data_IF_848581540365
#
_entry.id   IF_848581540365
#
_cell.length_a   1.000
_cell.length_b   1.000
_cell.length_c   1.000
_cell.angle_alpha   90.00
_cell.angle_beta   90.00
_cell.angle_gamma   90.00
#
_symmetry.space_group_name_H-M   'P 1'
#
loop_
_entity.id
_entity.type
_entity.pdbx_description
1 polymer ?
#
# COMPACT_ATOMS: atom_id res chain seq x y z
N UNK A 1 -40.45 6.47 87.41
CA UNK A 1 -40.17 7.45 86.05
C UNK A 1 -39.08 6.82 85.01
N UNK A 2 -39.13 6.35 83.74
CA UNK A 2 -38.06 5.58 82.95
C UNK A 2 -37.84 6.47 81.99
N UNK A 3 -36.61 6.39 81.55
CA UNK A 3 -35.93 7.04 80.46
C UNK A 3 -35.80 6.22 79.53
N UNK A 4 -36.78 6.87 78.22
CA UNK A 4 -37.11 6.23 77.29
C UNK A 4 -35.83 6.21 76.27
N UNK A 5 -35.35 5.21 75.93
CA UNK A 5 -34.01 4.89 74.78
C UNK A 5 -34.29 5.04 73.44
N UNK A 6 -34.09 6.59 72.75
CA UNK A 6 -34.36 6.43 71.23
C UNK A 6 -33.25 5.50 70.27
N UNK A 7 -33.72 4.23 70.07
CA UNK A 7 -32.45 3.55 69.11
C UNK A 7 -32.98 4.01 67.18
N UNK A 8 -32.32 5.33 66.92
CA UNK A 8 -32.17 5.69 65.44
C UNK A 8 -31.34 4.32 64.86
N UNK A 9 -32.10 3.48 64.23
CA UNK A 9 -31.82 2.69 63.06
C UNK A 9 -30.79 2.91 61.53
N UNK A 10 -29.89 3.34 61.67
CA UNK A 10 -28.94 3.45 60.01
C UNK A 10 -29.08 2.60 59.75
N UNK A 11 -30.24 1.88 58.76
CA UNK A 11 -30.51 0.77 58.06
C UNK A 11 -30.95 0.56 57.00
N UNK A 12 -31.49 1.74 55.64
CA UNK A 12 -31.86 1.78 54.58
C UNK A 12 -31.39 2.27 53.52
N UNK A 13 -30.47 3.24 53.55
CA UNK A 13 -29.46 3.55 52.20
C UNK A 13 -28.71 2.28 51.40
N UNK A 14 -27.90 1.67 51.82
CA UNK A 14 -27.06 0.80 51.01
C UNK A 14 -28.04 -0.24 50.15
N UNK A 15 -29.34 -0.84 50.51
CA UNK A 15 -29.90 -1.59 49.57
C UNK A 15 -30.24 -1.52 48.17
N UNK A 16 -29.59 0.08 47.52
CA UNK A 16 -30.52 0.53 46.23
C UNK A 16 -29.24 0.89 45.07
N UNK A 17 -27.91 0.32 45.33
CA UNK A 17 -27.13 0.63 43.95
C UNK A 17 -27.07 -0.71 43.20
N UNK A 18 -27.95 -0.56 42.18
CA UNK A 18 -28.15 -1.45 41.07
C UNK A 18 -26.70 -1.91 40.58
N UNK A 19 -26.90 -2.89 39.11
CA UNK A 19 -25.04 -3.15 38.37
C UNK A 19 -25.23 -1.58 38.14
N UNK A 20 -23.55 -1.68 38.07
CA UNK A 20 -22.50 -0.96 37.40
C UNK A 20 -22.95 -0.95 35.97
N UNK A 21 -23.09 -1.82 35.42
CA UNK A 21 -23.71 -1.35 34.12
C UNK A 21 -25.38 -2.10 33.95
N UNK A 22 -25.74 -0.91 33.59
CA UNK A 22 -27.27 -0.86 33.68
C UNK A 22 -27.76 -1.71 31.76
N UNK A 23 -28.84 -1.67 32.07
CA UNK A 23 -29.31 -2.15 30.46
C UNK A 23 -29.13 -2.08 29.21
N UNK A 24 -28.95 -0.09 29.43
CA UNK A 24 -28.74 0.94 28.37
C UNK A 24 -27.35 0.49 28.46
N UNK A 25 -26.36 0.70 28.98
CA UNK A 25 -25.09 0.70 29.44
C UNK A 25 -24.72 -0.50 28.46
N UNK A 26 -25.09 -1.57 29.10
CA UNK A 26 -24.90 -2.78 28.64
C UNK A 26 -24.65 -3.56 26.78
N UNK A 27 -26.07 -2.61 26.28
CA UNK A 27 -25.70 -2.67 24.38
C UNK A 27 -24.72 -1.50 24.20
N UNK A 28 -24.24 -0.70 24.46
CA UNK A 28 -22.88 0.22 24.32
C UNK A 28 -21.48 -1.08 24.55
N UNK A 29 -21.33 -1.80 25.80
CA UNK A 29 -20.76 -2.71 26.24
C UNK A 29 -20.26 -3.73 25.21
N UNK A 30 -21.60 -4.03 24.79
CA UNK A 30 -21.37 -4.91 23.65
C UNK A 30 -20.74 -4.41 22.56
N UNK A 31 -21.25 -3.42 22.15
CA UNK A 31 -20.67 -2.71 20.69
C UNK A 31 -19.35 -2.67 20.94
N UNK A 32 -18.86 -1.84 22.07
CA UNK A 32 -17.01 -1.67 22.49
C UNK A 32 -16.49 -2.82 22.43
N UNK A 33 -17.19 -4.41 23.08
CA UNK A 33 -16.39 -5.35 22.76
C UNK A 33 -16.35 -6.22 21.54
N UNK A 34 -17.47 -5.77 20.53
CA UNK A 34 -16.88 -6.35 19.14
C UNK A 34 -16.31 -5.56 18.69
N UNK A 35 -16.23 -4.45 18.67
CA UNK A 35 -15.25 -3.61 18.19
C UNK A 35 -13.68 -3.37 18.49
N UNK A 36 -13.80 -3.41 19.26
CA UNK A 36 -12.51 -3.59 20.08
C UNK A 36 -11.68 -5.17 19.46
N UNK A 37 -12.57 -6.56 19.54
CA UNK A 37 -12.29 -7.10 19.07
C UNK A 37 -11.70 -7.50 17.51
N UNK A 38 -12.74 -6.71 16.56
CA UNK A 38 -12.70 -6.60 14.91
C UNK A 38 -11.32 -5.54 15.00
N UNK A 39 -10.82 -4.77 15.76
CA UNK A 39 -9.96 -4.23 15.78
C UNK A 39 -8.58 -5.00 16.08
N UNK A 40 -8.69 -5.43 17.00
CA UNK A 40 -7.82 -6.46 17.75
C UNK A 40 -7.14 -7.61 16.60
N UNK A 41 -8.52 -7.98 15.71
CA UNK A 41 -7.71 -9.34 14.65
C UNK A 41 -6.67 -8.56 14.02
N UNK A 42 -7.63 -6.92 13.47
CA UNK A 42 -6.57 -6.64 12.51
C UNK A 42 -5.63 -6.11 12.47
N UNK A 43 -5.27 -5.39 14.01
CA UNK A 43 -3.77 -4.98 14.86
C UNK A 43 -3.27 -6.28 14.59
N UNK A 44 -3.37 -7.79 14.88
CA UNK A 44 -2.45 -8.74 15.13
C UNK A 44 -2.11 -8.89 13.70
N UNK A 45 -3.21 -9.29 12.42
CA UNK A 45 -2.77 -9.14 10.88
C UNK A 45 -1.48 -8.63 10.73
N UNK A 46 -2.03 -6.59 10.83
CA UNK A 46 -1.03 -6.07 10.17
C UNK A 46 0.38 -5.75 11.18
N UNK A 47 0.70 -6.30 12.91
CA UNK A 47 1.52 -6.72 13.30
C UNK A 47 2.48 -7.55 12.92
N UNK A 48 1.61 -8.98 12.66
CA UNK A 48 2.32 -9.86 11.94
C UNK A 48 2.82 -9.91 10.63
N UNK A 49 2.44 -9.16 9.41
CA UNK A 49 2.68 -8.74 8.18
C UNK A 49 3.87 -7.55 8.27
N UNK A 50 3.58 -6.78 9.33
CA UNK A 50 4.88 -5.77 9.81
C UNK A 50 6.38 -6.33 10.13
N UNK A 51 5.87 -7.64 11.44
CA UNK A 51 7.25 -7.84 11.73
C UNK A 51 7.75 -9.02 10.70
N UNK A 52 6.95 -9.97 9.62
CA UNK A 52 7.55 -10.93 9.11
C UNK A 52 8.00 -9.96 7.99
N UNK A 53 7.87 -8.52 7.63
CA UNK A 53 8.44 -7.81 6.55
C UNK A 53 9.90 -7.24 7.56
N UNK A 54 9.51 -7.04 8.48
CA UNK A 54 11.22 -6.41 9.34
C UNK A 54 11.93 -8.00 9.39
N UNK A 55 11.49 -8.71 9.35
CA UNK A 55 12.55 -10.68 9.89
C UNK A 55 13.33 -10.35 8.67
N UNK A 56 12.12 -10.95 7.35
CA UNK A 56 12.71 -10.72 5.96
C UNK A 56 13.71 -10.11 5.04
N UNK A 57 13.46 -8.96 5.64
CA UNK A 57 13.92 -7.76 5.13
C UNK A 57 13.22 -7.66 3.10
N UNK A 58 12.17 -8.69 3.08
CA UNK A 58 11.20 -8.35 1.96
C UNK A 58 10.43 -7.57 2.04
N UNK A 59 9.66 -6.71 0.92
CA UNK A 59 8.40 -6.18 0.88
C UNK A 59 7.43 -6.83 0.92
N UNK A 60 6.70 -7.06 2.24
CA UNK A 60 4.98 -8.24 2.09
C UNK A 60 3.70 -7.22 2.33
N UNK A 61 3.89 -5.94 2.48
CA UNK A 61 2.74 -4.73 2.48
C UNK A 61 2.40 -5.02 1.07
N UNK A 62 1.05 -5.18 0.76
CA UNK A 62 0.28 -5.56 -0.91
C UNK A 62 -1.06 -4.56 -0.76
N UNK A 63 -1.78 -4.83 -1.45
CA UNK A 63 -3.06 -4.62 -2.00
C UNK A 63 -4.02 -4.61 -0.34
N UNK A 64 -4.14 -5.80 0.07
CA UNK A 64 -4.74 -6.65 0.79
C UNK A 64 -4.46 -5.72 2.30
N UNK A 65 -2.96 -5.69 2.78
CA UNK A 65 -2.96 -4.83 3.88
C UNK A 65 -2.81 -3.66 3.86
N UNK A 66 -2.72 -2.66 2.65
CA UNK A 66 -3.32 -1.07 2.75
C UNK A 66 -5.30 -1.34 2.88
N UNK A 67 -6.05 -1.97 2.50
CA UNK A 67 -7.15 -1.70 2.56
C UNK A 67 -7.13 -2.42 4.36
N UNK A 68 -6.62 -3.68 5.05
CA UNK A 68 -6.73 -3.72 6.16
C UNK A 68 -5.78 -2.61 7.15
N UNK A 69 -5.39 -1.64 6.68
CA UNK A 69 -4.61 -0.67 7.62
C UNK A 69 -5.97 0.44 7.35
N UNK A 70 -6.22 0.72 6.57
CA UNK A 70 -7.63 1.77 6.27
C UNK A 70 -8.69 1.34 7.10
N UNK A 71 -9.39 -0.18 7.23
CA UNK A 71 -9.97 -0.56 8.30
C UNK A 71 -9.80 -0.39 9.53
N UNK A 72 -8.22 -0.29 10.05
CA UNK A 72 -8.01 -0.14 11.21
C UNK A 72 -7.95 1.06 11.75
N UNK A 73 -7.79 2.30 10.74
CA UNK A 73 -7.70 3.70 11.04
C UNK A 73 -9.91 3.43 11.11
N UNK A 74 -10.22 3.35 10.23
CA UNK A 74 -11.78 3.43 10.09
C UNK A 74 -12.55 3.00 11.63
N UNK A 75 -12.28 1.50 11.96
CA UNK A 75 -12.56 1.00 13.29
C UNK A 75 -12.22 1.74 14.28
N UNK A 76 -11.02 1.76 14.19
CA UNK A 76 -10.52 2.92 15.53
C UNK A 76 -11.23 4.40 15.76
N UNK A 77 -11.44 4.79 14.89
CA UNK A 77 -12.46 6.01 14.86
C UNK A 77 -13.91 5.69 14.97
N UNK A 78 -14.42 4.60 14.90
CA UNK A 78 -15.52 4.25 14.73
C UNK A 78 -15.48 3.75 16.62
N UNK A 79 -14.71 3.34 17.19
CA UNK A 79 -14.52 2.78 18.22
C UNK A 79 -14.48 4.03 19.27
N UNK A 80 -14.40 5.42 19.10
CA UNK A 80 -14.13 6.33 19.96
C UNK A 80 -15.51 6.97 20.82
N UNK A 81 -16.81 6.72 19.89
CA UNK A 81 -17.71 7.01 20.26
C UNK A 81 -18.62 6.17 21.29
N UNK A 82 -18.48 5.08 20.96
CA UNK A 82 -18.78 3.56 22.15
C UNK A 82 -17.88 3.89 23.27
N UNK A 83 -16.59 3.99 23.13
CA UNK A 83 -16.06 4.42 24.04
C UNK A 83 -16.01 5.26 25.16
N UNK A 84 -16.24 6.90 24.88
CA UNK A 84 -16.90 7.71 25.23
C UNK A 84 -18.00 7.48 26.04
N UNK A 85 -19.07 6.73 25.36
CA UNK A 85 -20.18 6.74 25.99
C UNK A 85 -20.47 5.56 26.93
N UNK A 86 -19.55 5.02 26.99
CA UNK A 86 -19.70 3.44 27.52
C UNK A 86 -18.79 4.15 28.99
N UNK A 87 -17.45 4.56 28.98
CA UNK A 87 -16.58 4.96 29.35
C UNK A 87 -16.81 5.68 30.33
N UNK A 88 -17.50 6.61 29.84
CA UNK A 88 -18.24 7.99 31.02
C UNK A 88 -19.83 7.55 31.89
N UNK A 89 -19.94 6.66 31.28
CA UNK A 89 -21.15 6.08 31.81
C UNK A 89 -20.46 4.96 32.75
N UNK A 90 -19.44 4.42 32.83
CA UNK A 90 -19.52 3.16 33.89
C UNK A 90 -18.76 4.23 34.96
N UNK A 91 -17.50 4.84 34.43
CA UNK A 91 -17.13 5.63 35.77
C UNK A 91 -18.36 6.09 36.48
N UNK A 92 -18.86 6.97 36.14
CA UNK A 92 -19.95 7.81 36.86
C UNK A 92 -20.87 6.89 37.67
N UNK A 93 -21.28 5.51 37.54
CA UNK A 93 -22.08 4.42 37.66
C UNK A 93 -21.28 4.19 38.97
N UNK A 94 -19.76 3.95 39.07
CA UNK A 94 -18.74 3.01 39.45
C UNK A 94 -17.98 4.06 40.90
N UNK A 95 -17.97 5.42 40.73
CA UNK A 95 -16.86 6.15 40.96
C UNK A 95 -16.75 5.91 42.57
N UNK A 96 -18.30 5.70 43.19
CA UNK A 96 -18.80 5.83 44.42
C UNK A 96 -18.49 4.23 44.85
N UNK A 97 -17.98 3.40 44.42
CA UNK A 97 -18.82 1.74 45.05
C UNK A 97 -17.21 1.45 45.96
N UNK A 98 -17.86 0.40 46.61
CA UNK A 98 -16.47 0.39 48.02
C UNK A 98 -15.70 -0.46 47.73
N UNK A 99 -15.58 -1.22 46.42
CA UNK A 99 -14.70 -1.95 45.95
C UNK A 99 -13.05 -1.11 45.49
N UNK A 100 -12.35 -0.55 46.21
CA UNK A 100 -11.61 0.11 45.64
C UNK A 100 -10.07 -0.24 45.03
N UNK A 101 -10.04 -1.32 45.21
CA UNK A 101 -8.93 -1.92 44.00
C UNK A 101 -9.73 -2.09 42.70
N UNK A 102 -11.00 -2.75 42.39
CA UNK A 102 -11.97 -2.36 41.17
C UNK A 102 -12.00 -0.82 40.66
N UNK A 103 -11.73 -0.11 41.26
CA UNK A 103 -11.98 1.61 41.11
C UNK A 103 -10.72 2.26 40.77
N UNK A 104 -9.72 1.63 41.10
CA UNK A 104 -8.72 1.76 40.77
C UNK A 104 -8.22 1.29 39.63
N UNK A 105 -8.61 0.43 39.40
CA UNK A 105 -7.57 -0.94 38.26
C UNK A 105 -8.90 -0.03 36.98
N UNK A 106 -10.02 0.29 36.95
CA UNK A 106 -10.77 1.02 36.34
C UNK A 106 -10.19 2.01 35.85
N UNK A 107 -10.19 3.20 36.44
CA UNK A 107 -8.89 4.42 36.62
C UNK A 107 -7.65 4.43 35.45
N UNK A 108 -7.41 3.04 36.00
CA UNK A 108 -5.96 2.71 35.35
C UNK A 108 -6.10 2.33 33.97
N UNK A 109 -7.33 1.55 34.09
CA UNK A 109 -7.63 1.41 32.57
C UNK A 109 -8.30 1.90 31.51
N UNK A 110 -9.05 3.23 31.92
CA UNK A 110 -9.50 4.35 31.14
C UNK A 110 -8.37 5.26 30.79
N UNK A 111 -7.44 5.62 31.66
CA UNK A 111 -5.88 6.37 31.40
C UNK A 111 -5.19 5.84 30.36
N UNK A 112 -5.17 4.30 30.19
CA UNK A 112 -4.14 3.74 29.36
C UNK A 112 -5.33 3.33 27.89
N UNK A 113 -6.58 3.31 27.69
CA UNK A 113 -7.65 3.07 26.66
C UNK A 113 -7.30 4.66 25.80
N UNK A 114 -7.73 6.05 27.05
CA UNK A 114 -7.56 7.16 26.18
C UNK A 114 -6.39 7.41 25.63
N UNK A 115 -5.09 7.19 26.79
CA UNK A 115 -3.73 6.66 25.38
C UNK A 115 -3.89 6.29 24.41
N UNK A 116 -4.16 5.59 24.43
CA UNK A 116 -4.07 4.25 23.05
C UNK A 116 -4.87 4.94 22.27
N UNK A 117 -6.30 5.49 22.62
CA UNK A 117 -7.40 6.08 21.18
C UNK A 117 -6.44 7.23 21.20
N UNK A 118 -5.60 8.38 21.84
CA UNK A 118 -5.51 9.30 21.59
C UNK A 118 -4.25 8.99 20.58
N UNK A 119 -3.76 8.21 21.10
CA UNK A 119 -2.00 7.87 20.00
C UNK A 119 -2.34 7.64 18.91
N UNK A 120 -3.64 6.67 18.54
CA UNK A 120 -4.20 6.40 17.66
C UNK A 120 -4.69 7.18 16.69
N UNK A 121 -5.19 8.36 17.13
CA UNK A 121 -5.96 9.38 16.45
C UNK A 121 -4.85 10.66 16.25
N UNK A 122 -3.69 10.92 17.14
CA UNK A 122 -2.25 11.77 16.91
C UNK A 122 -1.69 11.43 15.93
N UNK A 123 -1.53 9.78 15.13
CA UNK A 123 -0.30 9.39 14.66
C UNK A 123 -1.06 9.39 13.10
N UNK A 124 -2.21 9.87 13.09
CA UNK A 124 -3.21 10.09 11.95
C UNK A 124 -2.51 11.20 11.14
N UNK A 125 -2.21 10.95 9.66
CA UNK A 125 -1.80 12.09 8.93
C UNK A 125 -3.25 12.38 7.88
N UNK A 126 -3.22 13.36 8.17
CA UNK A 126 -4.70 14.15 7.17
C UNK A 126 -4.07 15.94 7.38
N UNK A 127 -4.71 16.72 6.01
CA UNK A 127 -3.79 17.42 5.53
C UNK A 127 -4.77 18.55 7.11
N UNK A 128 -3.16 19.51 6.90
CA UNK A 128 -3.33 20.25 8.04
C UNK A 128 -2.76 19.23 9.93
N UNK A 129 -2.87 17.99 10.15
CA UNK A 129 -3.26 17.72 11.20
C UNK A 129 -2.11 16.13 10.87
N UNK A 130 -0.64 16.82 11.29
CA UNK A 130 0.54 15.53 10.96
C UNK A 130 1.67 15.58 12.10
N UNK A 131 1.89 14.87 13.00
CA UNK A 131 3.20 14.77 13.46
C UNK A 131 4.43 14.79 12.91
N UNK A 132 4.64 16.07 12.48
CA UNK A 132 6.09 16.28 11.52
C UNK A 132 7.60 15.80 12.47
N UNK A 133 7.47 16.04 13.57
CA UNK A 133 8.69 15.89 14.16
C UNK A 133 8.71 14.33 14.42
N UNK A 134 10.08 13.88 14.35
CA UNK A 134 10.10 11.89 13.61
C UNK A 134 10.36 11.46 14.88
N UNK A 135 10.87 11.79 16.14
CA UNK A 135 11.04 11.70 17.48
C UNK A 135 9.95 11.41 18.27
N UNK A 136 8.59 12.64 18.52
CA UNK A 136 7.54 12.67 18.71
C UNK A 136 6.62 11.00 18.47
N UNK A 137 6.87 11.53 16.87
CA UNK A 137 6.30 10.42 15.82
C UNK A 137 6.47 8.95 16.49
N UNK A 138 7.78 8.68 16.51
CA UNK A 138 8.02 7.61 17.08
C UNK A 138 7.91 7.08 18.38
N UNK A 139 7.91 8.28 19.45
CA UNK A 139 7.46 7.52 20.61
C UNK A 139 5.88 7.52 20.80
N UNK A 140 4.90 7.95 19.97
CA UNK A 140 3.28 8.15 20.05
C UNK A 140 3.51 6.74 18.92
N UNK A 141 4.18 6.27 18.32
CA UNK A 141 4.22 4.90 17.45
C UNK A 141 4.22 3.86 18.67
N UNK A 142 5.76 3.98 19.21
CA UNK A 142 5.49 3.17 20.10
C UNK A 142 4.72 2.68 21.33
N UNK A 143 3.79 4.28 21.70
CA UNK A 143 3.30 4.01 22.63
C UNK A 143 2.13 3.48 22.14
N UNK A 144 1.54 3.35 21.11
CA UNK A 144 0.33 3.19 20.12
C UNK A 144 0.73 1.53 20.08
N UNK A 145 1.58 0.84 19.79
CA UNK A 145 1.76 -0.63 19.50
C UNK A 145 1.64 -0.93 21.56
N UNK A 146 2.54 -0.62 22.39
CA UNK A 146 2.76 -1.33 23.45
C UNK A 146 1.28 -1.19 24.01
N UNK A 147 0.31 0.08 24.10
CA UNK A 147 -0.52 0.29 25.09
C UNK A 147 -1.33 -0.88 25.30
N UNK A 148 -2.19 -1.07 24.02
CA UNK A 148 -2.99 -2.43 23.69
C UNK A 148 -2.29 -3.73 25.08
N UNK A 149 -1.29 -4.18 25.24
CA UNK A 149 -1.58 -4.78 25.69
C UNK A 149 -1.24 -4.47 27.60
N UNK A 150 -1.38 -3.41 27.68
CA UNK A 150 -1.45 -2.77 28.84
C UNK A 150 -3.01 -2.77 29.12
N UNK A 151 -3.79 -2.34 28.25
CA UNK A 151 -5.25 -2.39 28.23
C UNK A 151 -5.59 -3.65 28.72
N UNK A 152 -5.36 -4.69 27.65
CA UNK A 152 -5.70 -6.01 27.94
C UNK A 152 -5.07 -6.46 29.22
N UNK A 153 -4.39 -6.29 29.66
CA UNK A 153 -3.84 -6.77 31.40
C UNK A 153 -4.50 -6.35 32.23
N UNK A 154 -4.84 -4.64 32.43
CA UNK A 154 -5.30 -3.87 33.15
C UNK A 154 -7.11 -4.21 32.96
N UNK A 155 -7.74 -5.07 31.46
CA UNK A 155 -8.94 -5.47 31.63
C UNK A 155 -9.22 -6.43 32.40
N UNK A 156 -8.37 -7.49 32.48
CA UNK A 156 -8.00 -8.37 32.92
C UNK A 156 -8.03 -8.14 34.84
N UNK A 157 -7.29 -7.73 35.34
CA UNK A 157 -6.92 -7.41 36.48
C UNK A 157 -8.43 -6.80 36.94
N UNK A 158 -8.96 -5.55 36.27
CA UNK A 158 -10.29 -5.04 36.68
C UNK A 158 -11.34 -5.66 36.71
N UNK A 159 -11.41 -6.97 35.59
CA UNK A 159 -12.57 -7.85 35.99
C UNK A 159 -12.46 -8.94 37.03
N UNK A 160 -11.02 -9.59 37.15
CA UNK A 160 -10.75 -10.34 38.26
C UNK A 160 -11.14 -9.99 39.79
N UNK A 161 -11.27 -8.64 39.77
CA UNK A 161 -11.59 -7.86 41.19
C UNK A 161 -12.40 -7.84 41.30
N UNK A 162 -13.65 -8.06 40.21
CA UNK A 162 -14.98 -7.48 40.21
C UNK A 162 -15.75 -8.84 40.00
N UNK A 163 -16.80 -8.49 38.40
CA UNK A 163 -17.40 -9.38 38.34
C UNK A 163 -17.14 -10.66 37.41
N UNK A 164 -16.85 -12.19 38.22
CA UNK A 164 -16.09 -13.38 37.76
C UNK A 164 -15.87 -13.39 35.95
N UNK A 165 -15.27 -13.20 35.49
CA UNK A 165 -15.03 -13.81 33.97
C UNK A 165 -15.54 -15.17 33.30
N UNK A 166 -16.53 -15.18 32.76
CA UNK A 166 -17.14 -15.90 31.96
C UNK A 166 -16.40 -16.80 30.49
N UNK A 167 -15.22 -17.82 31.50
CA UNK A 167 -13.96 -18.39 30.49
C UNK A 167 -14.50 -19.13 29.42
N UNK A 168 -15.90 -19.38 29.17
CA UNK A 168 -16.86 -19.81 27.68
C UNK A 168 -16.25 -18.82 26.96
N UNK A 169 -17.24 -17.61 27.33
CA UNK A 169 -17.15 -16.66 26.16
C UNK A 169 -15.75 -15.87 26.04
N UNK A 170 -14.76 -16.30 26.63
CA UNK A 170 -13.39 -15.65 26.30
C UNK A 170 -12.63 -16.74 25.31
N UNK A 171 -13.34 -17.60 25.64
CA UNK A 171 -12.75 -18.68 24.60
C UNK A 171 -13.27 -18.57 23.25
N UNK A 172 -14.60 -18.48 23.09
CA UNK A 172 -15.37 -18.39 21.68
C UNK A 172 -14.33 -17.05 21.19
N UNK A 173 -14.29 -16.10 22.07
CA UNK A 173 -13.52 -14.34 21.83
C UNK A 173 -12.16 -15.48 20.74
N UNK A 174 -11.27 -15.98 21.51
CA UNK A 174 -10.09 -16.54 20.79
C UNK A 174 -10.50 -17.19 19.62
N UNK A 175 -11.22 -18.18 19.49
CA UNK A 175 -11.58 -18.80 18.41
C UNK A 175 -11.60 -17.69 17.26
N UNK A 176 -12.82 -16.78 17.67
CA UNK A 176 -13.44 -15.95 16.25
C UNK A 176 -11.81 -14.85 16.22
N UNK A 177 -11.35 -14.80 16.69
CA UNK A 177 -9.79 -13.77 16.93
C UNK A 177 -9.06 -14.80 15.73
N UNK A 178 -8.88 -16.31 15.68
CA UNK A 178 -8.14 -17.05 14.94
C UNK A 178 -8.88 -17.35 14.28
N UNK A 179 -9.67 -17.39 13.74
CA UNK A 179 -10.38 -17.26 12.59
C UNK A 179 -10.33 -16.29 11.81
N UNK A 180 -10.73 -14.74 12.16
CA UNK A 180 -10.57 -13.62 11.69
C UNK A 180 -9.20 -13.22 10.92
N UNK A 181 -8.14 -13.98 11.99
CA UNK A 181 -6.90 -13.64 11.26
C UNK A 181 -6.46 -14.63 10.33
N UNK A 182 -6.70 -15.74 10.10
CA UNK A 182 -6.64 -16.91 9.45
C UNK A 182 -7.14 -16.30 7.90
N UNK A 183 -8.31 -15.93 8.10
CA UNK A 183 -8.91 -15.47 6.72
C UNK A 183 -8.48 -14.24 6.29
N UNK A 184 -7.91 -13.04 7.08
CA UNK A 184 -7.05 -12.30 6.51
C UNK A 184 -5.71 -12.11 5.96
N UNK A 185 -5.08 -13.27 6.61
CA UNK A 185 -3.84 -14.53 6.25
C UNK A 185 -3.90 -14.97 4.77
N UNK A 186 -4.81 -15.56 4.75
CA UNK A 186 -5.59 -16.21 3.29
C UNK A 186 -5.96 -15.33 2.51
N UNK A 187 -6.71 -14.05 2.89
CA UNK A 187 -6.71 -13.03 1.71
C UNK A 187 -5.76 -12.12 1.26
N UNK A 188 -4.70 -12.26 2.36
CA UNK A 188 -3.36 -11.64 1.90
C UNK A 188 -2.65 -12.52 0.91
N UNK A 189 -2.35 -13.56 0.24
CA UNK A 189 -2.03 -14.43 -0.58
C UNK A 189 -2.87 -14.36 -1.77
N UNK A 190 -4.02 -13.56 -2.07
CA UNK A 190 -4.28 -13.11 -3.11
C UNK A 190 -4.06 -11.94 -3.52
N UNK A 191 -3.71 -12.15 -4.90
CA UNK A 191 -3.04 -11.00 -6.12
C UNK A 191 -4.47 -10.12 -6.89
N UNK A 192 -4.74 -8.45 -6.18
CA UNK A 192 -6.03 -8.92 -7.49
C UNK A 192 -4.97 -8.63 -8.70
N UNK A 193 -4.11 -8.41 -9.17
CA UNK A 193 -3.24 -8.00 -10.44
C UNK A 193 -3.42 -9.64 -11.40
N UNK A 194 -3.45 -10.47 -10.91
CA UNK A 194 -3.81 -12.42 -11.15
C UNK A 194 -4.58 -12.21 -12.09
N UNK A 195 -6.08 -11.98 -11.58
CA UNK A 195 -7.52 -11.76 -11.89
C UNK A 195 -7.64 -11.58 -13.22
N UNK A 196 -6.75 -10.62 -13.69
CA UNK A 196 -7.31 -10.44 -15.27
C UNK A 196 -6.37 -10.11 -16.05
N UNK A 197 -5.29 -10.92 -16.24
CA UNK A 197 -3.41 -11.26 -17.02
C UNK A 197 -4.38 -11.43 -18.32
N UNK A 198 -3.34 -10.59 -19.37
CA UNK A 198 -3.57 -11.13 -20.80
C UNK A 198 -2.07 -11.59 -20.76
N UNK A 199 -2.17 -12.65 -21.28
CA UNK A 199 -0.46 -13.81 -22.13
C UNK A 199 -0.52 -13.49 -23.66
N UNK A 200 0.78 -13.29 -24.12
CA UNK A 200 0.97 -12.88 -25.10
C UNK A 200 0.81 -14.53 -25.33
N UNK A 201 0.17 -15.13 -27.05
CA UNK A 201 0.30 -16.36 -27.46
C UNK A 201 1.75 -16.90 -27.51
N UNK A 202 3.02 -16.04 -28.05
CA UNK A 202 3.97 -16.24 -28.37
C UNK A 202 4.72 -16.51 -26.91
N UNK A 203 4.26 -15.83 -25.42
CA UNK A 203 4.32 -16.22 -24.31
C UNK A 203 5.53 -15.31 -24.22
N UNK A 204 6.89 -14.83 -23.26
CA UNK A 204 8.41 -14.60 -23.33
C UNK A 204 8.85 -13.88 -24.58
N UNK A 205 8.42 -15.27 -25.84
CA UNK A 205 9.12 -14.67 -26.91
C UNK A 205 8.07 -13.40 -27.35
N UNK A 206 7.47 -12.93 -27.50
CA UNK A 206 6.54 -11.67 -27.73
C UNK A 206 7.53 -10.98 -27.65
N UNK A 207 8.39 -10.79 -26.51
CA UNK A 207 9.41 -9.22 -26.22
C UNK A 207 10.51 -9.67 -27.20
N UNK A 208 11.24 -10.21 -27.80
CA UNK A 208 12.32 -10.63 -28.61
C UNK A 208 11.27 -9.48 -30.23
N UNK A 209 12.70 -9.09 -30.62
CA UNK A 209 14.49 -8.81 -30.06
C UNK A 209 14.69 -8.34 -29.40
N UNK A 210 13.46 -7.23 -29.02
CA UNK A 210 13.93 -6.68 -27.73
C UNK A 210 14.44 -7.51 -26.59
N UNK A 211 15.54 -7.19 -25.94
CA UNK A 211 15.84 -8.20 -24.56
C UNK A 211 15.02 -7.51 -23.09
N UNK A 212 14.18 -6.48 -23.47
CA UNK A 212 13.11 -6.50 -22.46
C UNK A 212 11.56 -7.32 -22.25
N UNK A 213 11.26 -7.45 -20.89
CA UNK A 213 10.73 -8.86 -20.61
C UNK A 213 9.78 -8.23 -19.41
N UNK A 214 8.53 -8.85 -19.02
CA UNK A 214 7.76 -8.56 -17.84
C UNK A 214 7.80 -9.60 -17.08
N UNK A 215 8.18 -9.74 -15.47
CA UNK A 215 8.60 -10.24 -14.55
C UNK A 215 7.18 -11.53 -14.82
N UNK A 216 6.23 -11.63 -15.73
CA UNK A 216 5.63 -12.55 -15.17
C UNK A 216 4.91 -13.34 -16.58
N UNK A 217 6.07 -12.59 -17.83
CA UNK A 217 5.81 -13.06 -19.63
C UNK A 217 4.60 -12.44 -19.65
N UNK A 218 3.32 -11.70 -19.21
CA UNK A 218 2.48 -11.43 -19.63
C UNK A 218 1.92 -9.81 -19.82
N UNK A 219 1.22 -9.37 -20.40
CA UNK A 219 1.11 -8.19 -20.40
C UNK A 219 0.81 -7.52 -19.03
N UNK A 220 1.22 -6.07 -19.25
CA UNK A 220 0.83 -5.05 -18.32
C UNK A 220 -0.21 -4.37 -18.45
N UNK A 221 -0.94 -3.73 -18.12
CA UNK A 221 -2.60 -3.35 -18.77
C UNK A 221 -1.90 -1.87 -18.77
N UNK A 222 -2.19 -1.08 -19.80
CA UNK A 222 -1.55 0.40 -20.72
C UNK A 222 -2.06 1.43 -19.14
N UNK A 223 -3.15 1.60 -18.84
CA UNK A 223 -3.90 2.63 -17.54
C UNK A 223 -2.39 2.03 -16.53
N UNK A 224 -2.08 1.26 -16.17
CA UNK A 224 -0.92 1.23 -15.14
C UNK A 224 0.23 1.90 -15.47
N UNK A 225 0.36 1.83 -16.72
CA UNK A 225 1.89 2.29 -17.02
C UNK A 225 1.45 3.79 -17.72
N UNK A 226 0.40 4.26 -17.38
CA UNK A 226 0.10 5.67 -18.03
C UNK A 226 -0.40 6.86 -16.97
N UNK A 227 0.25 6.49 -15.73
CA UNK A 227 0.02 7.36 -14.58
C UNK A 227 0.52 8.54 -14.40
N UNK A 228 0.93 9.39 -15.35
CA UNK A 228 1.94 10.60 -15.03
C UNK A 228 0.99 11.79 -14.07
N UNK A 229 -0.72 11.60 -14.50
CA UNK A 229 -1.04 12.90 -13.79
C UNK A 229 -1.65 12.61 -12.55
N UNK A 230 -1.27 11.02 -12.26
CA UNK A 230 -1.69 10.68 -10.71
C UNK A 230 -0.21 11.20 -9.89
N UNK A 231 0.65 10.47 -10.58
CA UNK A 231 2.31 10.85 -10.30
C UNK A 231 2.35 12.26 -10.12
N UNK A 232 2.10 13.48 -10.91
CA UNK A 232 2.37 14.96 -10.61
C UNK A 232 1.41 15.21 -9.61
N UNK A 233 0.77 15.03 -8.69
CA UNK A 233 -0.45 15.34 -7.56
C UNK A 233 0.51 15.79 -6.38
N UNK A 234 1.48 14.50 -6.60
CA UNK A 234 2.59 14.71 -5.23
C UNK A 234 3.73 14.90 -5.43
N UNK A 235 4.28 14.96 -7.00
CA UNK A 235 5.44 15.32 -7.88
C UNK A 235 5.57 16.08 -9.07
N UNK A 236 4.94 17.48 -8.68
CA UNK A 236 4.94 18.59 -9.85
C UNK A 236 6.02 19.20 -10.57
N UNK A 237 7.08 19.02 -9.37
CA UNK A 237 8.34 19.63 -10.43
C UNK A 237 9.18 18.51 -11.06
N UNK A 238 9.13 17.01 -10.42
CA UNK A 238 9.23 15.77 -11.63
C UNK A 238 8.72 15.71 -13.02
N UNK A 239 7.52 15.80 -12.86
CA UNK A 239 6.79 15.94 -14.23
C UNK A 239 7.25 17.04 -14.61
N UNK A 240 7.13 18.20 -14.29
CA UNK A 240 7.63 19.45 -15.01
C UNK A 240 9.17 19.03 -15.87
N UNK A 241 9.86 18.04 -15.52
CA UNK A 241 11.35 18.36 -15.72
C UNK A 241 11.10 17.29 -16.55
N UNK A 242 10.40 16.18 -16.57
CA UNK A 242 9.77 15.15 -17.03
C UNK A 242 9.40 15.35 -18.59
N UNK A 243 7.76 16.34 -18.35
CA UNK A 243 7.10 16.93 -19.43
C UNK A 243 7.92 17.85 -20.81
N UNK A 244 8.69 17.94 -20.46
CA UNK A 244 9.87 18.61 -21.47
C UNK A 244 10.83 17.49 -22.02
N UNK A 245 10.93 17.00 -21.34
CA UNK A 245 12.43 15.68 -21.39
C UNK A 245 12.09 15.30 -22.93
N UNK A 246 13.04 14.32 -23.64
CA UNK A 246 13.16 13.48 -24.58
C UNK A 246 12.80 12.07 -24.18
N UNK A 247 12.82 11.70 -22.96
CA UNK A 247 12.01 10.38 -22.79
C UNK A 247 10.62 10.77 -22.53
N UNK A 248 10.09 12.18 -22.73
CA UNK A 248 8.55 12.16 -22.71
C UNK A 248 8.12 11.97 -24.32
N UNK A 249 9.17 12.84 -25.07
CA UNK A 249 8.61 12.64 -26.55
C UNK A 249 9.36 11.24 -26.99
N UNK A 250 9.25 10.67 -26.45
CA UNK A 250 10.41 9.24 -27.05
C UNK A 250 9.82 8.20 -28.32
N UNK A 251 8.11 8.43 -27.76
CA UNK A 251 7.23 7.31 -28.89
C UNK A 251 6.58 8.43 -30.12
N UNK A 252 5.57 7.50 -30.41
CA UNK A 252 4.94 8.23 -31.85
C UNK A 252 4.23 9.93 -31.51
N UNK A 253 4.77 10.70 -30.18
CA UNK A 253 4.31 12.12 -30.29
C UNK A 253 6.08 12.65 -30.60
N UNK A 254 6.88 11.81 -31.10
CA UNK A 254 7.93 12.45 -32.03
C UNK A 254 7.56 12.60 -33.59
N UNK A 255 7.66 13.33 -34.06
CA UNK A 255 7.01 13.11 -35.70
C UNK A 255 8.78 12.19 -36.59
N UNK A 256 9.82 12.48 -35.89
CA UNK A 256 11.07 11.63 -37.06
C UNK A 256 11.28 10.26 -36.29
N UNK A 257 11.27 9.51 -34.76
CA UNK A 257 10.75 8.92 -33.79
C UNK A 257 9.64 8.22 -35.47
N UNK A 258 8.31 8.44 -34.92
CA UNK A 258 7.49 7.94 -35.91
C UNK A 258 7.73 7.39 -37.21
N UNK A 259 8.23 8.54 -38.15
CA UNK A 259 8.81 8.22 -39.39
C UNK A 259 9.46 6.89 -39.41
N UNK A 260 10.46 6.80 -38.44
CA UNK A 260 11.46 5.88 -38.48
C UNK A 260 11.05 4.47 -38.46
N UNK A 261 9.58 4.28 -37.71
CA UNK A 261 9.50 3.04 -36.89
C UNK A 261 8.50 2.84 -38.12
N UNK A 262 7.60 3.62 -38.53
CA UNK A 262 7.11 3.18 -39.87
C UNK A 262 7.57 2.38 -40.89
N UNK A 263 8.31 3.27 -41.52
CA UNK A 263 9.78 2.74 -42.52
C UNK A 263 9.74 1.61 -41.90
N UNK A 264 10.70 1.23 -41.22
CA UNK A 264 11.22 0.08 -40.73
C UNK A 264 10.04 -0.95 -40.65
N UNK A 265 8.73 -0.89 -40.28
CA UNK A 265 7.83 -1.27 -40.17
C UNK A 265 7.25 -1.85 -41.55
N UNK A 266 6.95 -0.66 -42.65
CA UNK A 266 7.12 -1.24 -44.00
C UNK A 266 7.82 -1.98 -44.77
N UNK A 267 8.90 -1.87 -44.73
CA UNK A 267 10.30 -2.57 -44.81
C UNK A 267 10.22 -4.00 -44.38
N UNK A 268 10.39 -4.05 -43.15
CA UNK A 268 9.97 -5.61 -42.46
C UNK A 268 8.02 -6.48 -42.61
N UNK A 269 7.67 -5.55 -43.20
CA UNK A 269 6.11 -6.42 -44.08
C UNK A 269 6.56 -6.73 -44.90
N UNK A 270 7.19 -6.25 -46.38
CA UNK A 270 7.55 -6.60 -47.29
C UNK A 270 8.70 -7.67 -47.50
N UNK A 271 9.63 -7.42 -46.36
CA UNK A 271 10.69 -8.70 -46.02
C UNK A 271 10.53 -9.97 -45.63
N UNK A 272 9.67 -9.54 -44.53
CA UNK A 272 9.53 -10.59 -43.72
C UNK A 272 8.17 -10.83 -43.27
N UNK A 273 7.00 -10.31 -44.03
CA UNK A 273 5.50 -10.56 -43.87
C UNK A 273 5.45 -10.46 -42.45
N UNK A 274 6.23 -9.75 -41.45
CA UNK A 274 5.57 -9.40 -40.34
C UNK A 274 6.70 -8.09 -39.34
N UNK A 275 6.13 -7.37 -38.79
CA UNK A 275 6.43 -6.09 -37.91
C UNK A 275 7.55 -6.42 -36.66
N UNK A 276 7.69 -7.93 -36.29
CA UNK A 276 8.06 -8.17 -34.84
C UNK A 276 9.56 -7.59 -34.69
N UNK A 277 10.37 -7.17 -35.82
CA UNK A 277 11.79 -6.98 -35.60
C UNK A 277 11.43 -5.20 -35.11
N UNK A 278 10.27 -4.57 -35.36
CA UNK A 278 10.64 -3.38 -34.83
C UNK A 278 10.16 -3.48 -33.21
N UNK A 279 9.89 -4.71 -32.12
CA UNK A 279 9.85 -4.71 -31.14
C UNK A 279 11.45 -4.20 -30.22
N UNK A 280 12.27 -4.46 -31.12
CA UNK A 280 13.33 -3.77 -31.04
C UNK A 280 13.73 -1.96 -30.40
N UNK A 281 12.62 -1.67 -31.30
CA UNK A 281 12.67 0.05 -31.15
C UNK A 281 11.93 0.24 -29.37
N UNK A 282 10.76 -0.46 -29.65
CA UNK A 282 9.91 -0.46 -28.82
C UNK A 282 9.97 -0.80 -27.29
N UNK A 283 10.96 -1.37 -26.83
CA UNK A 283 11.72 -1.87 -25.63
C UNK A 283 12.26 -0.98 -24.81
N UNK A 284 12.34 0.42 -25.41
CA UNK A 284 13.06 1.39 -25.47
C UNK A 284 12.60 2.32 -25.50
N UNK A 285 11.96 2.64 -26.49
CA UNK A 285 10.99 3.87 -26.51
C UNK A 285 9.14 4.04 -26.57
N UNK A 286 9.01 3.07 -26.73
CA UNK A 286 7.24 2.48 -26.95
C UNK A 286 6.75 1.42 -25.36
N UNK A 287 7.44 1.12 -24.31
CA UNK A 287 6.99 0.67 -23.38
C UNK A 287 5.76 0.79 -22.95
N UNK A 288 4.78 1.61 -23.15
CA UNK A 288 3.34 1.51 -22.36
C UNK A 288 2.53 0.75 -24.01
N UNK A 289 2.63 0.97 -25.31
CA UNK A 289 2.30 -0.33 -26.12
C UNK A 289 3.11 -1.44 -26.30
N UNK A 290 3.91 -1.47 -26.02
CA UNK A 290 4.70 -2.40 -26.47
C UNK A 290 3.56 -4.17 -24.89
N UNK A 291 4.63 -3.32 -23.85
CA UNK A 291 4.08 -3.97 -22.62
C UNK A 291 2.13 -4.19 -22.21
N UNK A 292 1.65 -3.34 -22.86
CA UNK A 292 0.44 -3.40 -23.07
C UNK A 292 -0.17 -4.80 -24.14
N UNK A 293 0.71 -5.23 -25.49
CA UNK A 293 0.63 -5.76 -26.21
C UNK A 293 -0.04 -4.91 -27.58
N UNK A 294 -0.29 -3.94 -27.37
CA UNK A 294 -1.13 -2.71 -28.11
C UNK A 294 0.16 -2.62 -29.11
N UNK A 295 1.21 -2.66 -29.58
CA UNK A 295 2.46 -2.25 -30.47
C UNK A 295 2.30 -3.18 -31.39
N UNK A 296 2.06 -4.57 -31.21
CA UNK A 296 1.84 -5.42 -32.40
C UNK A 296 0.49 -5.70 -33.05
N UNK A 297 -0.83 -4.93 -32.53
CA UNK A 297 -2.08 -5.21 -32.85
C UNK A 297 -2.16 -4.65 -33.96
N UNK A 298 -2.27 -5.40 -35.53
CA UNK A 298 -2.40 -4.72 -36.88
C UNK A 298 -3.54 -3.59 -36.57
N UNK A 299 -4.95 -3.79 -36.14
CA UNK A 299 -5.44 -2.64 -35.85
C UNK A 299 -4.67 -1.16 -34.82
N UNK A 300 -3.67 -1.39 -34.76
CA UNK A 300 -3.19 -0.61 -33.42
C UNK A 300 -3.02 1.00 -34.39
N UNK A 301 -3.66 2.16 -34.05
CA UNK A 301 -3.74 3.40 -34.57
C UNK A 301 -2.36 4.09 -33.62
N UNK A 302 -1.32 4.38 -35.04
CA UNK A 302 -0.11 4.96 -33.71
C UNK A 302 -0.33 6.33 -33.96
N UNK A 303 -1.49 6.99 -34.40
CA UNK A 303 -1.64 8.64 -34.51
C UNK A 303 -2.76 8.90 -33.63
N UNK A 304 -3.69 8.07 -33.14
CA UNK A 304 -4.92 8.86 -32.36
C UNK A 304 -5.33 7.51 -30.94
N UNK A 305 -4.54 7.01 -30.90
CA UNK A 305 -4.61 5.83 -29.63
C UNK A 305 -3.51 6.62 -28.76
N UNK A 306 -4.10 6.47 -27.70
CA UNK A 306 -3.37 7.57 -26.37
C UNK A 306 -1.89 6.73 -26.25
N UNK A 307 -2.06 5.44 -26.02
CA UNK A 307 -0.72 5.09 -25.30
C UNK A 307 0.48 5.15 -26.59
N UNK A 308 0.28 5.54 -28.03
CA UNK A 308 1.12 5.61 -28.94
C UNK A 308 2.04 7.02 -28.32
N UNK A 309 1.00 8.27 -27.66
CA UNK A 309 1.88 9.40 -27.39
C UNK A 309 2.42 9.46 -25.84
N UNK A 310 2.47 8.08 -25.16
CA UNK A 310 2.66 7.96 -23.65
C UNK A 310 4.34 8.02 -23.72
N UNK A 311 5.35 8.07 -24.75
CA UNK A 311 6.52 8.09 -24.31
C UNK A 311 7.25 6.93 -22.81
N UNK A 312 8.48 7.04 -22.32
CA UNK A 312 8.97 6.47 -21.34
C UNK A 312 7.77 7.63 -20.24
N UNK A 313 7.26 7.09 -19.91
CA UNK A 313 6.25 7.27 -18.53
C UNK A 313 7.15 7.16 -17.16
N UNK A 314 6.59 7.73 -16.38
CA UNK A 314 7.13 8.13 -14.95
C UNK A 314 6.81 6.24 -14.09
N UNK A 315 5.80 5.47 -14.56
CA UNK A 315 5.13 4.48 -14.10
C UNK A 315 6.12 3.69 -15.22
N UNK A 316 6.85 3.73 -16.48
CA UNK A 316 7.12 2.79 -17.54
C UNK A 316 8.58 2.30 -16.98
N UNK A 317 8.89 3.71 -16.39
CA UNK A 317 10.49 3.85 -15.75
C UNK A 317 11.04 3.36 -14.82
N UNK A 318 10.10 3.64 -13.15
CA UNK A 318 10.04 3.18 -11.97
C UNK A 318 9.28 2.09 -12.01
N UNK A 319 8.40 1.02 -13.21
CA UNK A 319 8.30 -0.40 -12.67
C UNK A 319 9.69 -1.08 -13.51
N UNK A 320 10.45 -0.82 -13.65
CA UNK A 320 11.74 -1.59 -14.11
C UNK A 320 12.33 -2.13 -12.42
N UNK A 321 12.33 -3.20 -12.52
CA UNK A 321 12.59 -4.11 -11.02
C UNK A 321 14.23 -4.40 -11.43
N UNK A 322 14.72 -5.01 -12.46
CA UNK A 322 15.69 -5.80 -12.83
C UNK A 322 16.92 -4.64 -14.05
N UNK A 323 17.88 -5.03 -13.86
CA UNK A 323 18.89 -4.86 -15.29
C UNK A 323 19.59 -5.94 -15.54
N UNK A 324 19.70 -6.60 -16.31
CA UNK A 324 19.71 -7.78 -17.00
C UNK A 324 21.61 -7.55 -17.47
N UNK A 325 21.80 -6.71 -18.03
CA UNK A 325 23.49 -6.18 -18.27
C UNK A 325 23.54 -4.95 -18.47
N UNK A 326 25.01 -5.03 -19.60
CA UNK A 326 25.24 -3.21 -19.55
C UNK A 326 25.04 -3.69 -20.91
N UNK A 327 24.76 -4.79 -21.53
CA UNK A 327 24.99 -4.54 -23.33
C UNK A 327 24.05 -3.91 -23.90
N UNK A 328 22.48 -3.08 -23.54
CA UNK A 328 21.94 -2.48 -23.75
C UNK A 328 20.08 -3.17 -24.34
N UNK A 329 19.69 -2.67 -25.29
CA UNK A 329 18.62 -3.14 -26.34
C UNK A 329 17.57 -3.53 -25.48
N UNK A 330 17.47 -2.98 -24.46
CA UNK A 330 16.51 -3.00 -23.15
C UNK A 330 16.50 -4.10 -22.09
N UNK A 331 17.59 -3.76 -21.63
CA UNK A 331 17.74 -5.54 -21.51
C UNK A 331 17.63 -5.13 -19.64
N UNK A 332 16.46 -5.36 -19.58
CA UNK A 332 15.43 -5.19 -18.02
C UNK A 332 14.71 -5.76 -18.17
N UNK A 333 14.01 -5.94 -16.74
CA UNK A 333 12.33 -6.63 -16.26
C UNK A 333 11.63 -5.44 -15.57
N UNK A 334 10.35 -5.63 -16.09
CA UNK A 334 9.48 -4.60 -15.65
C UNK A 334 8.67 -5.59 -15.04
N UNK A 335 7.93 -4.86 -14.19
CA UNK A 335 7.07 -5.98 -13.39
C UNK A 335 5.62 -4.94 -13.43
N UNK A 336 4.28 -5.08 -13.29
CA UNK A 336 3.40 -4.57 -13.36
C UNK A 336 3.29 -3.94 -11.30
N UNK A 337 3.22 -2.48 -11.30
CA UNK A 337 3.55 -1.99 -10.26
C UNK A 337 2.31 -2.16 -9.10
N UNK A 338 2.18 -2.50 -8.09
CA UNK A 338 1.24 -2.59 -6.65
C UNK A 338 0.73 -0.87 -6.60
N UNK A 339 0.15 -0.96 -7.04
CA UNK A 339 -1.04 0.39 -6.33
C UNK A 339 -1.79 0.35 -5.15
N UNK A 340 -1.92 1.80 -4.62
CA UNK A 340 -2.63 1.92 -3.48
C UNK A 340 -4.16 1.57 -3.25
N UNK A 341 -4.60 0.83 -2.58
CA UNK A 341 -6.41 0.96 -2.96
C UNK A 341 -7.44 2.39 -3.68
N UNK A 342 -7.65 2.43 -4.47
CA UNK A 342 -8.48 3.55 -5.17
C UNK A 342 -7.83 4.24 -6.20
N UNK A 343 -6.65 3.72 -6.23
CA UNK A 343 -5.93 4.85 -7.18
C UNK A 343 -6.32 5.60 -8.44
N UNK A 344 -7.34 4.21 -8.70
CA UNK A 344 -8.00 4.18 -10.43
C UNK A 344 -9.01 4.83 -10.18
N UNK A 345 -9.82 5.23 -9.05
CA UNK A 345 -10.91 5.89 -9.16
C UNK A 345 -11.06 7.40 -9.34
N UNK A 346 -12.58 7.63 -9.90
CA UNK A 346 -12.81 8.93 -9.84
C UNK A 346 -13.88 9.61 -9.40
N UNK A 347 -14.01 8.69 -8.07
CA UNK A 347 -14.64 8.86 -7.04
C UNK A 347 -14.06 10.06 -6.18
N UNK A 348 -14.39 11.42 -5.35
CA UNK A 348 -13.01 12.49 -4.41
C UNK A 348 -13.00 12.13 -3.70
N UNK A 349 -13.83 11.30 -3.12
CA UNK A 349 -13.61 10.81 -1.98
C UNK A 349 -12.53 9.51 -1.41
N UNK A 350 -12.67 8.71 -1.97
CA UNK A 350 -11.86 7.76 -2.74
C UNK A 350 -10.49 8.00 -3.09
N UNK A 351 -10.37 8.62 -3.89
CA UNK A 351 -9.44 9.51 -4.16
C UNK A 351 -8.46 10.40 -3.05
N UNK A 352 -9.32 10.61 -2.31
CA UNK A 352 -8.35 11.38 -0.65
C UNK A 352 -8.09 10.52 0.03
N UNK A 353 -9.04 9.05 0.04
CA UNK A 353 -8.46 8.06 0.62
C UNK A 353 -7.23 7.68 0.30
N UNK A 354 -7.18 7.42 -0.83
CA UNK A 354 -5.98 7.17 -1.60
C UNK A 354 -4.66 7.63 -1.26
N UNK A 355 -4.55 9.26 -1.26
CA UNK A 355 -3.46 9.63 -0.56
C UNK A 355 -3.36 10.18 0.42
N UNK A 356 -4.87 9.36 1.59
CA UNK A 356 -4.25 9.64 2.78
C UNK A 356 -3.28 8.67 3.59
N UNK A 357 -3.62 7.72 2.53
CA UNK A 357 -2.98 5.62 2.76
C UNK A 357 -1.52 5.90 2.74
N UNK A 358 -1.34 6.61 0.99
CA UNK A 358 0.16 6.87 0.65
C UNK A 358 1.13 7.85 1.76
N UNK A 359 0.47 8.87 2.23
CA UNK A 359 0.78 9.83 3.06
C UNK A 359 1.34 9.18 4.78
N UNK A 360 0.24 8.22 5.34
CA UNK A 360 -0.48 7.45 6.41
C UNK A 360 0.81 5.89 6.40
N UNK A 361 1.14 5.44 5.53
CA UNK A 361 2.37 4.38 5.43
C UNK A 361 3.04 4.15 4.08
N UNK A 362 3.94 5.00 3.86
CA UNK A 362 4.09 5.27 2.61
C UNK A 362 5.44 4.30 2.27
N UNK A 363 5.49 3.19 2.65
CA UNK A 363 6.44 2.28 2.68
C UNK A 363 6.32 1.42 0.86
N UNK A 364 5.47 0.97 0.95
CA UNK A 364 4.69 0.26 -0.16
C UNK A 364 5.11 1.42 -1.75
N UNK A 365 4.77 2.70 -1.26
CA UNK A 365 4.95 3.59 -2.68
C UNK A 365 6.13 3.69 -2.58
N UNK A 366 7.36 4.07 -1.62
CA UNK A 366 8.64 3.92 -1.76
C UNK A 366 9.14 2.99 -2.67
N UNK A 367 9.43 1.73 -2.01
CA UNK A 367 10.11 0.55 -2.57
C UNK A 367 9.14 0.04 -3.70
N UNK A 368 8.00 0.17 -3.94
CA UNK A 368 7.39 0.18 -5.64
C UNK A 368 8.15 1.07 -6.40
N UNK A 369 8.37 2.27 -6.58
CA UNK A 369 8.51 2.60 -7.41
C UNK A 369 10.03 3.49 -7.31
N UNK A 370 10.41 3.29 -6.25
CA UNK A 370 12.23 3.50 -5.73
C UNK A 370 13.12 2.45 -5.36
N UNK A 371 13.87 1.66 -6.79
CA UNK A 371 14.48 0.52 -5.99
C UNK A 371 16.40 1.13 -6.06
N UNK A 372 17.02 0.70 -5.64
CA UNK A 372 18.36 0.72 -5.76
C UNK A 372 18.83 0.86 -6.91
N UNK A 373 18.96 0.30 -8.11
CA UNK A 373 18.94 0.56 -9.86
C UNK A 373 19.19 1.80 -10.20
N UNK A 374 18.01 2.40 -9.73
CA UNK A 374 17.43 3.74 -10.58
C UNK A 374 18.89 4.83 -9.97
N UNK A 375 19.65 4.61 -9.01
CA UNK A 375 20.30 5.56 -8.69
C UNK A 375 22.09 4.83 -9.31
N UNK A 376 21.91 4.12 -10.12
CA UNK A 376 23.14 3.61 -11.08
C UNK A 376 23.24 4.39 -12.22
N UNK A 377 24.53 4.23 -12.87
CA UNK A 377 24.48 4.62 -14.61
C UNK A 377 24.01 3.49 -15.44
N UNK A 378 24.39 2.25 -14.57
CA UNK A 378 24.08 0.68 -15.68
C UNK A 378 22.22 0.52 -16.01
N UNK A 379 21.46 1.27 -15.00
CA UNK A 379 20.13 1.43 -15.09
C UNK A 379 20.01 2.01 -16.47
N UNK A 380 20.46 3.50 -16.77
CA UNK A 380 20.74 4.25 -18.20
C UNK A 380 21.16 3.50 -19.18
N UNK A 381 21.79 2.49 -19.07
CA UNK A 381 22.31 1.38 -20.33
C UNK A 381 21.54 0.78 -21.18
N UNK A 382 20.69 0.16 -20.16
CA UNK A 382 19.41 -0.76 -21.42
C UNK A 382 18.83 0.21 -22.25
N UNK A 383 18.90 1.43 -22.16
CA UNK A 383 18.18 2.18 -23.85
C UNK A 383 19.11 2.74 -24.22
N UNK A 384 20.35 3.52 -23.19
CA UNK A 384 21.75 4.52 -24.10
C UNK A 384 22.87 3.59 -24.09
N UNK A 385 22.75 2.16 -24.69
CA UNK A 385 23.42 1.20 -25.12
C UNK A 385 22.47 0.58 -26.23
N UNK A 386 23.19 0.50 -27.71
CA UNK A 386 22.00 -0.14 -28.51
C UNK A 386 23.31 -0.97 -29.60
N UNK A 387 22.84 -2.26 -29.89
CA UNK A 387 23.15 -2.82 -31.37
C UNK A 387 21.88 -3.55 -32.07
N UNK A 388 22.05 -3.54 -33.21
CA UNK A 388 21.32 -3.92 -34.31
C UNK A 388 21.47 -5.25 -34.42
N UNK A 389 20.29 -6.11 -33.88
CA UNK A 389 20.33 -7.50 -33.93
C UNK A 389 20.44 -8.08 -35.83
N UNK A 390 20.27 -9.33 -36.03
CA UNK A 390 20.46 -9.97 -37.05
C UNK A 390 18.76 -9.82 -37.61
N UNK A 391 17.93 -9.82 -36.89
CA UNK A 391 16.49 -9.80 -37.38
C UNK A 391 15.88 -8.77 -37.72
N UNK A 392 16.48 -7.34 -37.61
CA UNK A 392 16.60 -6.12 -38.22
C UNK A 392 17.29 -5.97 -39.12
N UNK A 393 18.42 -6.38 -39.20
CA UNK A 393 19.32 -6.11 -40.28
C UNK A 393 19.47 -7.26 -41.55
N UNK A 394 19.30 -8.44 -41.46
CA UNK A 394 19.64 -9.09 -42.31
C UNK A 394 21.18 -9.26 -42.84
N UNK A 395 22.14 -8.57 -42.02
CA UNK A 395 23.34 -8.76 -42.06
C UNK A 395 23.97 -9.17 -41.59
N UNK A 396 24.06 -8.86 -40.35
CA UNK A 396 24.94 -9.50 -39.05
C UNK A 396 24.39 -9.79 -38.27
N UNK A 397 24.27 -10.64 -37.18
CA UNK A 397 23.81 -10.99 -35.73
C UNK A 397 23.81 -10.03 -34.59
N UNK A 398 25.07 -9.29 -34.89
CA UNK A 398 24.81 -7.64 -33.98
C UNK A 398 25.66 -7.25 -34.85
N UNK A 399 25.26 -5.74 -35.27
CA UNK A 399 26.57 -4.99 -35.62
C UNK A 399 25.84 -3.60 -34.98
N UNK A 400 27.23 -2.64 -34.17
CA UNK A 400 27.16 -1.92 -33.51
C UNK A 400 26.17 -0.62 -34.17
N UNK A 401 25.50 -0.18 -32.76
CA UNK A 401 24.55 0.56 -32.96
C UNK A 401 25.06 1.90 -31.84
N UNK A 402 23.73 2.99 -31.46
CA UNK A 402 24.18 3.82 -30.69
C UNK A 402 24.98 3.23 -29.16
N UNK A 403 25.57 4.30 -28.67
CA UNK A 403 26.33 3.61 -27.21
C UNK A 403 26.95 5.24 -26.87
N UNK A 404 25.63 6.01 -25.90
CA UNK A 404 25.73 6.83 -24.86
C UNK A 404 26.86 6.33 -23.74
N UNK A 405 26.46 5.17 -22.95
CA UNK A 405 26.80 4.75 -22.11
C UNK A 405 28.10 4.47 -21.84
N UNK A 406 28.79 3.91 -22.63
CA UNK A 406 30.14 3.54 -22.25
C UNK A 406 31.49 5.41 -22.51
N UNK A 407 30.67 6.16 -23.77
CA UNK A 407 31.37 6.99 -23.95
C UNK A 407 30.93 8.37 -22.48
N UNK A 408 29.60 8.25 -21.74
CA UNK A 408 29.38 9.05 -20.38
C UNK A 408 30.88 7.83 -19.31
N UNK A 409 30.51 6.32 -19.41
CA UNK A 409 31.85 6.42 -18.30
C UNK A 409 33.09 6.66 -18.35
N UNK A 410 33.29 7.29 -19.86
CA UNK A 410 34.50 7.45 -19.79
C UNK A 410 34.67 8.74 -19.81
N UNK A 411 33.70 9.63 -19.79
CA UNK A 411 34.08 10.95 -19.39
C UNK A 411 34.34 11.47 -17.78
N UNK A 412 34.76 12.79 -17.71
CA UNK A 412 35.26 13.31 -16.64
C UNK A 412 33.78 13.47 -15.43
N UNK A 413 32.77 12.82 -16.08
CA UNK A 413 31.79 13.45 -14.93
C UNK A 413 30.43 12.45 -14.68
N UNK A 414 31.27 11.24 -14.97
CA UNK A 414 30.59 10.01 -14.49
C UNK A 414 30.64 9.45 -12.92
N UNK A 415 31.50 9.78 -12.37
CA UNK A 415 31.27 9.63 -10.69
C UNK A 415 31.79 10.62 -9.81
#
# INVERSE_FOLDING_TARGET
MSLKASSSVPGRRAARRGRAVGPRLRWWLVVLLVLTGLLGANSVYLAAVSLAEWLSGRLLQNWFYQIMFLAHLGLGLLLLLPFVVFGAGHVWAARYRPNRRATRLGWALMIAAVVLLGTGVALMRVEGFELKNPELRAVTYWAHVVTPLAVVWLYLLHRLAGPRIRWRWGAGWAAAMVVLVGGMAWMHTRDPRLWRVRTPEEGERYFEPSLARTATGNFIPARTLMMDEYCKECHADAYEGWFHSAHHFSSFNNPVYLFSVQETRRVLMERDGNVKASRWCAGCHDPVPFFSGAFDDPDYDVVADPTAHAGITCTACHSIVDVHSTVGNGAYTIEEPLHYPFAFSTNRVLRFLNRQLIKARPELHKRTFLKPLHRTAEFCSVCHKVSLPGELTHYKEWLRGQNSYDSFLLSGVSG
#
